data_IF_225065872574
#
_entry.id   IF_225065872574
#
_cell.length_a   1.000
_cell.length_b   1.000
_cell.length_c   1.000
_cell.angle_alpha   90.00
_cell.angle_beta   90.00
_cell.angle_gamma   90.00
#
_symmetry.space_group_name_H-M   'P 1'
#
loop_
_entity.id
_entity.type
_entity.pdbx_description
1 polymer ?
#
# COMPACT_ATOMS: atom_id res chain seq x y z
N UNK A 1 -107.73 21.37 -10.69
CA UNK A 1 -108.18 20.27 -10.54
C UNK A 1 -107.45 19.77 -9.93
N UNK A 2 -107.13 20.07 -7.91
CA UNK A 2 -107.77 18.37 -7.48
C UNK A 2 -106.97 17.37 -7.34
N UNK A 3 -105.88 17.16 -6.36
CA UNK A 3 -105.95 17.08 -5.00
C UNK A 3 -105.89 15.36 -5.44
N UNK A 4 -105.76 14.31 -4.16
CA UNK A 4 -105.18 15.02 -2.65
C UNK A 4 -103.82 13.84 -2.21
N UNK A 5 -103.41 14.32 -0.90
CA UNK A 5 -102.61 13.30 -0.42
C UNK A 5 -103.66 12.56 0.39
N UNK A 6 -103.53 11.08 1.14
CA UNK A 6 -102.42 11.36 2.37
C UNK A 6 -101.92 9.86 2.44
N UNK A 7 -101.54 10.16 3.97
CA UNK A 7 -101.42 9.49 5.23
C UNK A 7 -100.05 8.43 5.51
N UNK A 8 -99.22 8.61 6.65
CA UNK A 8 -99.39 8.22 7.52
C UNK A 8 -98.83 6.64 7.84
N UNK A 9 -97.84 5.81 8.65
CA UNK A 9 -97.81 5.63 9.92
C UNK A 9 -96.87 5.07 10.13
N UNK A 10 -95.90 5.27 11.48
CA UNK A 10 -94.98 4.93 11.77
C UNK A 10 -95.08 3.98 12.56
N UNK A 11 -94.25 3.18 13.57
CA UNK A 11 -92.94 2.61 13.61
C UNK A 11 -92.84 1.32 13.67
N UNK A 12 -91.20 1.08 13.82
CA UNK A 12 -91.15 0.00 14.24
C UNK A 12 -89.69 0.13 14.70
N UNK A 13 -89.56 -0.49 15.95
CA UNK A 13 -87.68 -0.73 16.17
C UNK A 13 -87.60 -2.28 15.64
N UNK A 14 -86.03 -1.72 15.38
CA UNK A 14 -84.89 -3.05 15.66
C UNK A 14 -83.64 -2.65 15.97
N UNK A 15 -83.33 -3.04 16.98
CA UNK A 15 -81.67 -3.26 17.46
C UNK A 15 -80.80 -3.10 16.57
N UNK A 16 -80.21 -2.30 17.74
CA UNK A 16 -78.55 -2.32 17.90
C UNK A 16 -77.25 -3.54 17.60
N UNK A 17 -77.58 -3.68 16.49
CA UNK A 17 -75.78 -4.44 16.19
C UNK A 17 -74.53 -4.09 16.10
N UNK A 18 -73.86 -3.70 17.72
CA UNK A 18 -72.86 -2.92 17.27
C UNK A 18 -71.91 -4.21 16.94
N UNK A 19 -71.12 -4.13 15.61
CA UNK A 19 -70.61 -4.13 14.75
C UNK A 19 -68.79 -3.57 15.30
N UNK A 20 -68.28 -4.77 16.32
CA UNK A 20 -67.02 -4.18 16.66
C UNK A 20 -66.00 -4.03 15.35
N UNK A 21 -65.59 -3.09 14.48
CA UNK A 21 -64.51 -2.78 13.60
C UNK A 21 -63.47 -2.43 14.36
N UNK A 22 -62.69 -3.95 14.66
CA UNK A 22 -61.00 -3.99 15.19
C UNK A 22 -60.38 -3.18 13.72
N UNK A 23 -60.01 -1.84 13.87
CA UNK A 23 -59.13 -1.36 13.39
C UNK A 23 -57.91 -1.90 13.59
N UNK A 24 -57.19 -3.07 12.51
CA UNK A 24 -56.06 -3.37 12.86
C UNK A 24 -54.46 -2.30 12.61
N UNK A 25 -54.27 -1.61 13.69
CA UNK A 25 -53.31 -0.52 13.27
C UNK A 25 -52.05 -1.47 13.08
N UNK A 26 -51.36 -1.31 11.74
CA UNK A 26 -49.85 -2.03 11.07
C UNK A 26 -49.14 -0.81 11.28
N UNK A 27 -48.79 -1.75 12.56
CA UNK A 27 -47.44 -0.91 13.10
C UNK A 27 -46.12 -1.56 12.21
N UNK A 28 -45.75 -0.26 10.98
CA UNK A 28 -45.06 0.06 9.89
C UNK A 28 -43.60 -0.02 10.94
N UNK A 29 -43.04 -1.51 11.74
CA UNK A 29 -41.37 -1.28 12.06
C UNK A 29 -40.20 -1.37 11.04
N UNK A 30 -40.05 0.10 10.79
CA UNK A 30 -38.71 0.45 9.94
C UNK A 30 -37.83 -0.69 10.47
N UNK A 31 -37.59 -1.72 9.92
CA UNK A 31 -36.18 -2.15 9.79
C UNK A 31 -34.83 -1.56 9.84
N UNK A 32 -34.40 -1.18 10.66
CA UNK A 32 -33.35 -0.33 10.40
C UNK A 32 -32.29 -1.37 10.09
N UNK A 33 -32.11 -1.45 8.24
CA UNK A 33 -30.78 -2.41 7.83
C UNK A 33 -29.58 -1.80 8.85
N UNK A 34 -28.99 -2.08 10.12
CA UNK A 34 -27.51 -1.45 10.03
C UNK A 34 -26.35 -2.21 9.16
N UNK A 35 -26.46 -1.47 8.03
CA UNK A 35 -25.14 -2.00 7.32
C UNK A 35 -24.12 -1.75 8.16
N UNK A 36 -23.33 -2.73 8.80
CA UNK A 36 -22.38 -2.53 9.73
C UNK A 36 -21.35 -2.70 8.38
N UNK A 37 -20.35 -1.58 8.18
CA UNK A 37 -19.68 -1.37 7.28
C UNK A 37 -18.55 -2.12 7.62
N UNK A 38 -18.21 -3.44 7.07
CA UNK A 38 -16.91 -4.23 7.85
C UNK A 38 -15.89 -3.25 7.16
N UNK A 39 -15.11 -2.76 7.90
CA UNK A 39 -13.84 -2.12 7.58
C UNK A 39 -12.54 -3.23 7.44
N UNK A 40 -12.56 -3.54 5.73
CA UNK A 40 -11.75 -4.66 5.47
C UNK A 40 -10.21 -4.09 5.89
N UNK A 41 -9.75 -3.95 7.37
CA UNK A 41 -8.81 -3.94 7.84
C UNK A 41 -7.62 -5.30 6.99
N UNK A 42 -7.12 -4.96 6.91
CA UNK A 42 -6.08 -6.40 6.03
C UNK A 42 -5.14 -6.34 6.82
N UNK A 43 -5.38 -8.09 7.20
CA UNK A 43 -4.60 -8.80 8.37
C UNK A 43 -3.07 -8.49 8.41
N UNK A 44 -1.77 -7.64 8.93
CA UNK A 44 -0.40 -8.17 8.70
C UNK A 44 -0.21 -9.54 8.46
N UNK A 45 0.70 -9.60 7.06
CA UNK A 45 0.96 -10.71 7.09
C UNK A 45 1.94 -11.96 8.01
N UNK A 46 1.60 -13.06 8.30
CA UNK A 46 2.52 -13.53 8.97
C UNK A 46 3.98 -14.37 8.71
N UNK A 47 5.31 -14.16 9.52
CA UNK A 47 6.28 -13.99 9.05
C UNK A 47 6.24 -15.78 8.90
N UNK A 48 6.70 -16.29 7.72
CA UNK A 48 6.90 -17.75 7.60
C UNK A 48 8.48 -17.64 7.47
N UNK A 49 9.15 -17.02 6.51
CA UNK A 49 10.49 -17.13 6.58
C UNK A 49 11.17 -16.29 7.73
N UNK A 50 11.59 -16.07 8.62
CA UNK A 50 12.79 -15.17 9.31
C UNK A 50 13.89 -14.19 8.59
N UNK A 51 13.63 -13.33 8.50
CA UNK A 51 14.89 -12.12 8.14
C UNK A 51 16.05 -12.46 8.89
N UNK A 52 17.03 -12.31 8.30
CA UNK A 52 18.42 -12.54 8.90
C UNK A 52 19.00 -11.65 8.55
N UNK A 53 20.80 -11.33 8.19
CA UNK A 53 21.57 -10.67 7.72
C UNK A 53 21.56 -10.45 6.13
N UNK A 54 21.40 -9.48 5.12
CA UNK A 54 21.63 -9.55 4.19
C UNK A 54 22.49 -8.61 3.58
N UNK A 55 23.26 -8.23 2.70
CA UNK A 55 23.69 -7.15 2.24
C UNK A 55 24.17 -7.83 0.43
N UNK A 56 23.43 -6.38 -0.13
CA UNK A 56 23.41 -7.04 -1.43
C UNK A 56 23.70 -5.30 -1.98
N UNK A 57 24.19 -5.58 -3.29
CA UNK A 57 24.68 -4.70 -4.94
C UNK A 57 23.37 -4.56 -5.23
N UNK A 58 23.42 -3.38 -5.85
CA UNK A 58 21.66 -2.97 -6.75
C UNK A 58 22.00 -1.87 -8.18
N UNK A 59 21.18 -1.99 -8.70
CA UNK A 59 21.71 -1.14 -9.82
C UNK A 59 20.30 -1.06 -10.72
N UNK A 60 20.47 0.78 -10.10
CA UNK A 60 19.24 0.84 -10.95
C UNK A 60 19.34 1.75 -12.55
N UNK A 61 18.26 1.00 -13.16
CA UNK A 61 18.35 1.48 -14.39
C UNK A 61 16.71 2.02 -15.50
N UNK A 62 16.72 2.83 -16.25
CA UNK A 62 15.76 2.96 -17.23
C UNK A 62 15.17 1.77 -18.31
N UNK A 63 14.03 2.18 -18.37
CA UNK A 63 13.57 1.48 -19.26
C UNK A 63 14.35 1.29 -21.05
N UNK A 64 15.67 1.88 -21.14
CA UNK A 64 16.48 1.75 -22.16
C UNK A 64 17.57 1.20 -21.82
N UNK A 65 17.29 0.35 -20.75
CA UNK A 65 18.72 0.05 -20.42
C UNK A 65 19.87 0.83 -19.42
N UNK A 66 19.88 2.60 -19.72
CA UNK A 66 20.90 2.99 -19.25
C UNK A 66 21.10 3.06 -17.35
N UNK A 67 21.87 3.06 -17.13
CA UNK A 67 22.67 2.91 -15.41
C UNK A 67 22.44 4.51 -14.95
N UNK A 68 21.68 4.87 -14.23
CA UNK A 68 20.93 5.97 -13.53
C UNK A 68 21.62 5.69 -12.13
N UNK A 69 21.76 5.09 -11.70
CA UNK A 69 22.13 4.58 -9.91
C UNK A 69 23.14 3.31 -9.60
N UNK A 70 23.85 3.41 -9.26
CA UNK A 70 24.08 2.32 -8.16
C UNK A 70 23.65 2.02 -6.46
N UNK A 71 23.75 0.93 -6.10
CA UNK A 71 23.00 1.31 -4.32
C UNK A 71 23.47 0.36 -3.28
N UNK A 72 23.11 -0.16 -2.52
CA UNK A 72 22.77 -0.86 -1.77
C UNK A 72 21.98 -1.30 -0.67
N UNK A 73 21.67 -2.71 -0.34
CA UNK A 73 20.70 -2.61 0.42
C UNK A 73 21.72 -3.93 1.68
N UNK A 74 21.28 -3.01 2.60
CA UNK A 74 21.54 -3.72 3.95
C UNK A 74 20.55 -4.26 4.94
N UNK A 75 20.61 -5.40 5.08
CA UNK A 75 19.95 -5.55 6.47
C UNK A 75 20.44 -6.57 7.66
N UNK A 76 19.79 -6.07 8.90
CA UNK A 76 20.48 -6.74 10.29
C UNK A 76 19.29 -7.11 11.13
N UNK A 77 19.16 -8.35 11.26
CA UNK A 77 17.72 -8.98 12.03
C UNK A 77 19.14 -9.17 13.72
N UNK A 78 18.01 -8.48 14.45
CA UNK A 78 18.52 -8.60 16.17
C UNK A 78 17.43 -8.71 16.95
N UNK A 79 17.48 -10.21 16.92
CA UNK A 79 16.18 -11.29 17.24
C UNK A 79 15.19 -10.65 16.39
N UNK A 80 13.48 -10.49 16.91
CA UNK A 80 12.72 -9.67 16.14
C UNK A 80 12.29 -8.34 15.06
N UNK A 81 13.85 -7.82 15.93
CA UNK A 81 13.81 -6.60 15.32
C UNK A 81 14.72 -6.24 14.15
N UNK A 82 14.14 -6.04 12.36
CA UNK A 82 15.08 -5.99 11.84
C UNK A 82 15.49 -4.51 11.52
N UNK A 83 16.62 -4.05 10.88
CA UNK A 83 16.65 -2.92 10.55
C UNK A 83 16.84 -3.35 8.56
N UNK A 84 16.42 -2.63 7.65
CA UNK A 84 17.01 -2.37 6.26
C UNK A 84 17.02 -1.09 6.07
N UNK A 85 18.38 -1.11 5.46
CA UNK A 85 19.20 -0.05 5.00
C UNK A 85 18.77 0.34 3.16
N UNK A 86 18.45 1.00 2.35
CA UNK A 86 18.65 0.74 0.84
C UNK A 86 19.14 2.38 0.62
N UNK A 87 20.16 2.66 -0.53
CA UNK A 87 20.53 3.13 -0.89
C UNK A 87 20.97 3.38 -2.34
N UNK A 88 20.92 4.41 -3.12
CA UNK A 88 20.42 4.72 -4.40
C UNK A 88 21.44 6.29 -4.59
N UNK A 89 22.82 6.15 -5.23
CA UNK A 89 23.32 7.30 -5.93
C UNK A 89 23.47 7.61 -6.93
N UNK A 90 22.92 8.60 -7.71
CA UNK A 90 22.56 8.65 -8.70
C UNK A 90 23.48 9.49 -9.82
N UNK A 91 24.00 8.77 -10.81
CA UNK A 91 24.93 9.71 -11.69
C UNK A 91 24.78 11.09 -11.51
N UNK A 92 23.63 11.57 -11.45
CA UNK A 92 23.72 12.89 -11.86
C UNK A 92 23.74 13.57 -10.40
N UNK A 93 24.32 12.94 -9.10
CA UNK A 93 24.46 13.47 -7.84
C UNK A 93 23.01 13.18 -7.38
N UNK A 94 22.16 12.87 -7.37
CA UNK A 94 20.84 12.30 -6.63
C UNK A 94 21.60 11.28 -5.46
N UNK A 95 20.14 11.37 -4.81
CA UNK A 95 20.74 10.36 -3.56
C UNK A 95 18.97 10.53 -3.39
N UNK A 96 19.03 8.81 -2.88
CA UNK A 96 17.65 7.86 -2.61
C UNK A 96 18.19 7.25 -1.30
N UNK A 97 17.89 7.68 -0.38
CA UNK A 97 17.80 6.51 0.87
C UNK A 97 16.71 6.13 1.72
N UNK A 98 16.63 5.17 2.50
CA UNK A 98 15.63 4.18 3.35
C UNK A 98 16.05 3.73 4.08
N UNK A 99 15.40 3.97 5.00
CA UNK A 99 15.26 3.56 6.32
C UNK A 99 14.39 2.65 7.07
N UNK A 100 14.01 1.29 6.64
CA UNK A 100 12.54 0.48 8.10
C UNK A 100 13.06 0.25 8.70
N UNK A 101 12.91 0.06 10.08
CA UNK A 101 12.83 -0.89 11.19
C UNK A 101 11.60 -1.45 11.13
N UNK A 102 11.43 -2.44 11.67
CA UNK A 102 10.02 -3.79 11.62
C UNK A 102 10.33 -4.84 12.63
N UNK A 103 9.50 -5.05 12.89
CA UNK A 103 9.21 -6.62 13.82
C UNK A 103 9.13 -7.76 13.37
N UNK A 104 9.68 -8.67 13.11
CA UNK A 104 9.01 -10.19 12.50
C UNK A 104 8.90 -11.13 13.72
N UNK A 105 7.72 -10.94 14.25
CA UNK A 105 7.69 -11.81 15.79
C UNK A 105 6.79 -13.25 15.42
N UNK A 106 5.30 -12.65 14.97
CA UNK A 106 4.44 -13.34 14.35
C UNK A 106 3.92 -12.92 13.20
N UNK A 107 3.83 -11.79 12.99
CA UNK A 107 3.61 -10.80 11.60
C UNK A 107 4.77 -9.83 11.23
N UNK A 108 4.91 -9.48 10.64
CA UNK A 108 5.77 -7.94 10.14
C UNK A 108 4.96 -7.30 10.45
N UNK A 109 5.54 -5.78 10.85
CA UNK A 109 4.56 -4.70 11.40
C UNK A 109 5.93 -4.00 11.25
N UNK A 110 5.53 -2.73 10.45
CA UNK A 110 6.34 -1.49 10.79
C UNK A 110 6.63 -0.75 11.99
N UNK A 111 7.83 -0.36 12.06
CA UNK A 111 8.25 0.24 13.68
C UNK A 111 8.59 1.67 13.20
N UNK A 112 8.99 1.72 12.26
CA UNK A 112 9.67 3.48 12.08
C UNK A 112 10.18 3.42 10.46
N UNK A 113 9.74 4.10 9.85
CA UNK A 113 10.20 4.45 8.11
C UNK A 113 11.01 5.98 8.14
N UNK A 114 11.66 5.97 7.22
CA UNK A 114 12.50 6.82 6.83
C UNK A 114 12.84 7.33 5.40
N UNK A 115 12.63 7.90 4.97
CA UNK A 115 12.89 8.36 3.37
C UNK A 115 13.35 9.32 2.80
N UNK A 116 14.82 9.72 2.35
CA UNK A 116 15.14 10.72 1.91
C UNK A 116 15.43 10.94 0.20
N UNK A 117 14.98 11.68 -0.49
CA UNK A 117 15.29 12.06 -1.83
C UNK A 117 15.30 13.39 -1.84
N UNK A 118 16.88 13.62 -2.95
CA UNK A 118 16.94 14.94 -3.09
C UNK A 118 17.89 14.73 -4.21
N UNK A 119 18.20 15.69 -4.81
CA UNK A 119 18.69 15.91 -6.11
C UNK A 119 18.34 16.55 -7.23
N UNK A 120 19.08 16.23 -8.28
CA UNK A 120 18.13 16.57 -9.67
C UNK A 120 17.22 15.63 -10.36
N UNK A 121 17.32 14.74 -10.02
CA UNK A 121 15.99 13.45 -10.37
C UNK A 121 14.92 14.09 -9.52
N UNK A 122 14.83 14.23 -8.65
CA UNK A 122 13.61 14.42 -7.48
C UNK A 122 13.28 15.54 -7.94
N UNK A 123 12.12 16.03 -8.59
CA UNK A 123 11.62 17.25 -8.80
C UNK A 123 11.63 17.84 -7.73
N UNK A 124 10.63 17.11 -6.47
CA UNK A 124 10.20 17.71 -5.36
C UNK A 124 11.07 16.57 -3.99
N UNK A 125 12.21 16.94 -3.82
CA UNK A 125 13.17 16.53 -3.06
C UNK A 125 11.76 16.55 -1.51
N UNK A 126 12.19 15.26 -0.76
CA UNK A 126 11.42 14.62 0.05
C UNK A 126 12.27 14.33 1.46
N UNK A 127 11.92 14.61 2.56
CA UNK A 127 12.23 13.54 3.63
C UNK A 127 11.44 13.37 5.05
N UNK A 128 10.65 12.32 4.30
CA UNK A 128 10.05 11.44 4.99
C UNK A 128 10.13 10.71 6.54
N UNK A 129 9.35 11.34 7.60
CA UNK A 129 9.41 10.07 9.05
C UNK A 129 8.22 9.56 9.18
N UNK A 130 8.31 8.52 9.79
CA UNK A 130 6.99 7.77 10.48
C UNK A 130 7.23 7.31 11.28
N UNK A 131 6.87 7.50 12.63
CA UNK A 131 6.83 6.07 13.86
C UNK A 131 5.43 5.63 13.78
N UNK A 132 5.33 4.14 13.36
CA UNK A 132 3.74 3.27 13.44
C UNK A 132 3.14 3.41 14.86
N UNK A 133 4.47 3.30 16.01
CA UNK A 133 3.77 2.85 17.26
C UNK A 133 2.86 4.36 17.78
N UNK A 134 3.56 5.65 17.27
CA UNK A 134 2.84 6.75 17.33
C UNK A 134 2.00 7.29 16.91
N UNK A 135 2.16 6.76 15.88
CA UNK A 135 1.61 7.36 14.13
C UNK A 135 1.80 8.88 13.79
N UNK A 136 3.07 9.28 14.13
CA UNK A 136 3.99 10.78 13.93
C UNK A 136 4.55 10.41 12.70
N UNK A 137 3.52 11.43 11.52
CA UNK A 137 4.38 11.38 10.63
C UNK A 137 4.54 13.08 10.27
N UNK A 138 6.12 13.10 9.89
CA UNK A 138 7.13 14.17 9.67
C UNK A 138 7.10 14.52 7.91
N UNK A 139 6.96 15.25 7.59
CA UNK A 139 7.11 15.56 5.94
C UNK A 139 7.75 16.93 5.67
N UNK A 140 9.43 16.41 5.24
CA UNK A 140 9.95 18.51 5.02
C UNK A 140 9.78 17.64 3.02
N UNK A 141 9.45 18.81 2.72
CA UNK A 141 9.69 19.04 1.35
C UNK A 141 9.50 20.25 0.92
N UNK A 142 10.08 20.37 -0.60
CA UNK A 142 10.18 21.62 -1.62
C UNK A 142 9.32 21.51 -2.56
N UNK A 143 8.21 22.64 -2.17
CA UNK A 143 6.94 23.04 -2.76
C UNK A 143 7.73 23.69 -4.60
N UNK A 144 6.55 24.14 -5.13
CA UNK A 144 6.71 24.25 -6.96
C UNK A 144 7.36 25.61 -6.48
N UNK A 145 7.04 26.75 -5.58
CA UNK A 145 7.96 27.84 -5.12
C UNK A 145 9.48 27.43 -4.94
N UNK A 146 9.99 26.63 -4.65
CA UNK A 146 11.02 26.35 -3.89
C UNK A 146 11.31 26.54 -2.73
N UNK A 147 10.33 26.23 -1.99
CA UNK A 147 10.17 26.67 -0.31
C UNK A 147 10.25 25.71 0.10
N UNK A 148 10.80 25.57 1.40
CA UNK A 148 10.64 24.31 2.08
C UNK A 148 9.63 24.16 2.97
N UNK A 149 8.96 23.32 2.99
CA UNK A 149 7.58 22.99 3.87
C UNK A 149 7.72 21.92 5.07
N UNK A 150 7.45 22.02 5.70
CA UNK A 150 7.04 21.14 7.17
C UNK A 150 5.91 20.28 7.57
N UNK A 151 5.36 19.44 7.19
CA UNK A 151 3.87 18.81 7.97
C UNK A 151 4.12 18.29 8.68
N UNK A 152 3.48 17.81 9.62
CA UNK A 152 3.62 17.32 10.67
C UNK A 152 2.04 16.67 11.07
N UNK A 153 1.60 15.43 10.94
CA UNK A 153 0.96 14.65 11.31
C UNK A 153 0.59 13.36 12.44
N UNK A 154 -0.63 13.50 12.98
CA UNK A 154 -0.40 12.29 14.17
C UNK A 154 -1.67 11.41 13.11
N UNK A 155 -1.41 10.44 12.80
CA UNK A 155 -2.41 9.30 12.05
C UNK A 155 -2.77 8.32 12.97
N UNK A 156 -3.84 7.81 12.79
CA UNK A 156 -3.82 6.32 12.87
C UNK A 156 -3.63 5.79 12.06
N UNK A 157 -2.40 4.27 12.30
CA UNK A 157 -1.88 3.37 11.13
C UNK A 157 -2.35 2.36 11.52
N UNK A 158 -2.52 1.66 10.35
CA UNK A 158 -2.97 0.53 10.10
C UNK A 158 -2.09 -0.43 10.28
N UNK A 159 -1.94 -1.95 10.94
CA UNK A 159 -1.36 -2.58 11.30
C UNK A 159 0.04 -3.26 10.34
N UNK A 160 -0.86 -3.42 8.99
CA UNK A 160 -0.66 -3.61 7.69
C UNK A 160 0.33 -2.69 7.05
N UNK A 161 0.84 -1.65 7.51
CA UNK A 161 1.67 -0.77 7.03
C UNK A 161 2.94 -1.11 6.36
N UNK A 162 3.11 -1.12 5.19
CA UNK A 162 4.21 -1.71 4.56
C UNK A 162 4.88 -0.86 3.71
N UNK A 163 5.36 0.13 4.31
CA UNK A 163 6.71 1.58 3.75
C UNK A 163 7.62 0.68 4.03
N UNK A 164 8.33 0.30 3.08
CA UNK A 164 10.05 -0.64 2.75
C UNK A 164 10.00 -1.74 3.15
N UNK A 165 8.45 -2.21 3.23
CA UNK A 165 8.78 -3.91 3.91
C UNK A 165 8.19 -4.78 2.15
N UNK A 166 7.95 -4.15 1.35
CA UNK A 166 7.35 -4.98 0.01
C UNK A 166 7.97 -6.06 -0.65
N UNK A 167 9.22 -5.31 -0.80
CA UNK A 167 10.20 -6.91 -1.00
C UNK A 167 10.02 -8.33 0.62
N UNK A 168 10.41 -7.97 1.34
CA UNK A 168 9.92 -8.34 2.32
C UNK A 168 8.98 -9.35 2.46
N UNK A 169 7.91 -8.35 2.07
CA UNK A 169 6.26 -9.03 2.23
C UNK A 169 6.02 -10.48 1.34
N UNK A 170 6.89 -9.91 0.15
CA UNK A 170 6.18 -10.67 -0.90
C UNK A 170 6.65 -11.98 -1.07
N UNK A 171 8.39 -12.14 0.07
CA UNK A 171 8.66 -13.43 0.33
C UNK A 171 7.98 -14.57 1.25
N UNK A 172 6.76 -14.08 1.90
CA UNK A 172 6.43 -14.34 2.94
C UNK A 172 4.65 -14.53 2.73
N UNK A 173 3.87 -14.24 1.32
CA UNK A 173 3.10 -14.48 0.21
C UNK A 173 3.07 -15.28 0.30
N UNK A 174 1.91 -16.52 0.02
CA UNK A 174 1.50 -17.67 -0.12
C UNK A 174 1.64 -17.14 -1.77
N UNK A 175 1.90 -18.13 -2.89
CA UNK A 175 1.69 -18.03 -4.25
C UNK A 175 0.37 -18.22 -4.43
N UNK A 176 -0.30 -19.29 -3.51
CA UNK A 176 -1.45 -19.69 -4.11
C UNK A 176 -2.54 -18.33 -3.77
N UNK A 177 -2.40 -17.90 -3.15
CA UNK A 177 -3.33 -16.48 -2.61
C UNK A 177 -3.49 -15.76 -3.52
N UNK A 178 -4.51 -15.35 -4.41
CA UNK A 178 -4.92 -14.96 -5.67
C UNK A 178 -5.02 -13.51 -5.45
N UNK A 179 -5.11 -12.57 -4.11
CA UNK A 179 -4.65 -11.30 -4.27
C UNK A 179 -4.45 -11.12 -2.33
N UNK A 180 -3.77 -10.38 -2.40
CA UNK A 180 -3.01 -9.65 -0.90
C UNK A 180 -3.20 -8.32 -0.82
N UNK A 181 -3.40 -7.67 0.30
CA UNK A 181 -3.88 -6.58 0.32
C UNK A 181 -2.77 -5.75 1.74
N UNK A 182 -2.33 -4.87 1.45
CA UNK A 182 -1.71 -4.14 2.27
C UNK A 182 -1.52 -2.66 1.92
N UNK A 183 -1.44 -1.52 3.37
CA UNK A 183 -1.37 -0.28 3.59
C UNK A 183 0.28 0.22 3.34
N UNK A 184 0.02 1.57 2.29
CA UNK A 184 1.12 2.41 2.72
C UNK A 184 0.59 3.42 2.72
N UNK A 185 1.15 4.68 3.55
CA UNK A 185 1.40 6.08 3.64
C UNK A 185 2.26 6.35 2.38
N UNK A 186 1.64 7.74 1.50
CA UNK A 186 2.21 8.35 0.68
C UNK A 186 2.47 10.03 0.99
N UNK A 187 3.28 10.64 0.75
CA UNK A 187 3.38 11.91 1.07
C UNK A 187 3.24 12.98 -0.01
N UNK A 188 1.75 13.30 -0.58
CA UNK A 188 1.18 13.76 -1.82
C UNK A 188 0.28 15.02 -1.35
N UNK A 189 0.78 16.24 -1.60
CA UNK A 189 1.14 17.19 -0.52
C UNK A 189 1.52 16.71 0.84
N UNK A 190 0.06 16.23 1.27
CA UNK A 190 -0.59 15.42 2.70
C UNK A 190 0.04 14.21 3.10
N UNK A 191 0.04 13.51 4.01
CA UNK A 191 0.32 12.06 3.91
C UNK A 191 -1.00 11.60 3.74
N UNK A 192 -1.26 10.62 3.11
CA UNK A 192 -2.26 9.74 2.78
C UNK A 192 -1.96 7.73 2.97
N UNK A 193 -2.91 7.22 3.59
CA UNK A 193 -3.19 5.51 3.34
C UNK A 193 -3.41 5.47 2.13
N UNK A 194 -3.01 4.56 0.95
CA UNK A 194 -3.45 4.03 -0.27
C UNK A 194 -3.35 2.56 0.43
N UNK A 195 -4.14 1.78 -0.61
CA UNK A 195 -4.20 0.43 -0.30
C UNK A 195 -2.89 -0.26 -1.25
N UNK A 196 -2.17 -1.54 -0.99
CA UNK A 196 -1.23 -1.89 -2.30
C UNK A 196 -1.95 -3.46 -2.57
N UNK A 197 -2.61 -3.52 -3.76
CA UNK A 197 -2.96 -4.63 -3.98
C UNK A 197 -2.22 -6.00 -4.64
N UNK A 198 -1.50 -6.57 -4.15
CA UNK A 198 -0.59 -7.83 -4.79
C UNK A 198 -1.30 -9.30 -4.98
N UNK A 199 -0.74 -9.04 -6.33
CA UNK A 199 -1.33 -10.25 -6.83
C UNK A 199 -0.08 -11.42 -7.83
N UNK A 200 0.22 -12.39 -7.11
CA UNK A 200 0.95 -13.25 -8.04
C UNK A 200 0.92 -13.68 -9.29
N UNK A 201 1.97 -13.64 -10.01
CA UNK A 201 2.18 -13.74 -11.70
C UNK A 201 2.49 -15.05 -11.98
N UNK A 202 3.04 -15.09 -12.80
CA UNK A 202 4.05 -16.53 -14.06
C UNK A 202 5.49 -16.65 -13.16
N UNK A 203 6.35 -17.57 -12.99
CA UNK A 203 7.96 -17.53 -12.56
C UNK A 203 8.01 -17.20 -13.59
N UNK A 204 8.92 -16.40 -13.51
CA UNK A 204 10.06 -16.05 -14.59
C UNK A 204 11.63 -16.40 -14.45
N UNK A 205 12.23 -17.01 -15.70
CA UNK A 205 13.50 -17.73 -15.33
C UNK A 205 14.86 -15.96 -15.39
N UNK A 206 15.79 -16.67 -14.12
CA UNK A 206 16.79 -15.48 -14.21
C UNK A 206 18.39 -16.50 -13.87
N UNK A 207 19.41 -15.98 -14.35
CA UNK A 207 20.21 -16.71 -14.15
C UNK A 207 21.39 -15.51 -13.24
N UNK A 208 22.09 -17.28 -12.20
CA UNK A 208 23.08 -16.71 -10.96
C UNK A 208 24.16 -17.07 -11.39
N UNK A 209 25.26 -16.55 -11.66
CA UNK A 209 26.37 -17.82 -12.02
C UNK A 209 26.40 -18.37 -12.79
N UNK A 210 26.17 -18.51 -13.73
CA UNK A 210 25.35 -19.42 -14.74
C UNK A 210 24.52 -20.06 -14.85
N UNK A 211 23.87 -20.45 -13.39
CA UNK A 211 22.62 -21.44 -13.01
C UNK A 211 21.36 -20.49 -13.16
N UNK A 212 20.42 -21.78 -13.66
CA UNK A 212 19.41 -21.38 -14.53
C UNK A 212 18.46 -21.19 -12.69
N UNK A 213 17.96 -20.41 -12.51
CA UNK A 213 16.73 -20.21 -11.12
C UNK A 213 15.22 -19.39 -11.53
N UNK A 214 14.33 -19.52 -10.81
CA UNK A 214 12.84 -19.50 -10.99
C UNK A 214 13.06 -18.17 -10.48
N UNK A 215 12.04 -16.80 -10.17
CA UNK A 215 11.40 -16.20 -9.53
C UNK A 215 9.77 -15.78 -9.51
N UNK A 216 9.59 -16.00 -8.53
CA UNK A 216 7.93 -15.64 -8.83
C UNK A 216 7.86 -13.96 -8.74
N UNK A 217 7.18 -13.80 -10.14
CA UNK A 217 6.84 -12.13 -10.41
C UNK A 217 5.43 -12.04 -10.05
N UNK A 218 5.53 -10.78 -8.71
CA UNK A 218 4.30 -10.16 -8.08
C UNK A 218 3.88 -8.87 -8.85
N UNK A 219 2.48 -8.68 -9.08
CA UNK A 219 2.01 -7.13 -9.25
C UNK A 219 1.68 -6.51 -8.52
N UNK A 220 2.02 -5.80 -8.26
CA UNK A 220 1.65 -4.38 -6.86
C UNK A 220 0.74 -3.43 -7.65
N UNK A 221 -0.30 -2.87 -7.23
CA UNK A 221 -0.78 -2.05 -7.93
C UNK A 221 -1.37 -1.15 -6.72
N UNK A 222 -1.37 -0.11 -6.92
CA UNK A 222 -1.40 1.27 -6.47
C UNK A 222 -3.18 1.72 -6.34
N UNK A 223 -3.50 1.43 -5.27
CA UNK A 223 -5.28 1.54 -5.32
C UNK A 223 -5.49 2.83 -4.67
N UNK A 224 -5.54 4.58 -5.64
CA UNK A 224 -5.77 5.19 -5.16
C UNK A 224 -6.83 5.68 -4.88
N UNK A 225 -8.46 5.02 -4.82
CA UNK A 225 -9.57 5.16 -4.44
C UNK A 225 -9.88 5.55 -2.71
N UNK A 226 -8.76 5.75 -2.02
CA UNK A 226 -8.92 5.85 -0.48
C UNK A 226 -9.55 4.64 0.46
N UNK A 227 -9.15 4.80 1.41
CA UNK A 227 -9.65 4.14 2.36
C UNK A 227 -10.56 5.09 3.02
N UNK A 228 -12.09 4.67 3.27
CA UNK A 228 -13.31 5.17 3.44
C UNK A 228 -12.49 5.84 4.84
N UNK A 229 -13.05 7.06 4.74
CA UNK A 229 -12.83 8.20 6.35
C UNK A 229 -11.64 9.50 5.84
N UNK A 230 -10.84 9.25 4.73
CA UNK A 230 -9.91 10.30 4.81
C UNK A 230 -10.11 10.64 3.01
N UNK A 231 -10.97 10.96 2.37
CA UNK A 231 -11.22 11.15 1.29
C UNK A 231 -10.84 12.07 0.65
N UNK A 232 -9.97 12.65 -0.01
CA UNK A 232 -9.64 13.36 -0.89
C UNK A 232 -9.00 12.25 -2.19
N UNK A 233 -10.02 12.39 -3.17
CA UNK A 233 -9.16 12.13 -4.77
C UNK A 233 -7.77 12.44 -4.57
N UNK A 234 -7.03 11.61 -5.04
CA UNK A 234 -5.39 12.12 -5.65
C UNK A 234 -5.87 12.27 -6.51
N UNK A 235 -5.74 13.62 -7.03
CA UNK A 235 -5.90 14.05 -8.17
C UNK A 235 -4.26 13.81 -8.76
N UNK A 236 -4.58 12.67 -9.75
CA UNK A 236 -3.34 12.65 -10.32
C UNK A 236 -3.69 11.22 -11.11
N UNK A 237 -2.30 10.82 -11.81
CA UNK A 237 -3.01 9.74 -13.21
C UNK A 237 -3.01 8.69 -12.11
N UNK A 238 -3.27 7.49 -12.22
CA UNK A 238 -3.39 5.80 -11.59
C UNK A 238 -1.51 6.02 -12.01
N UNK A 239 -0.69 5.75 -10.83
CA UNK A 239 0.18 5.01 -10.72
C UNK A 239 0.49 3.57 -11.49
N UNK A 240 1.63 3.28 -12.45
CA UNK A 240 1.67 2.13 -13.18
C UNK A 240 2.54 0.77 -12.21
N UNK A 241 1.07 -0.09 -12.22
CA UNK A 241 1.61 -1.14 -11.45
C UNK A 241 3.47 -1.43 -11.49
N UNK A 242 3.75 -1.81 -9.81
CA UNK A 242 5.24 -2.09 -9.73
C UNK A 242 5.31 -3.64 -9.95
N UNK A 243 5.95 -4.29 -10.90
CA UNK A 243 5.97 -5.76 -10.58
C UNK A 243 7.33 -5.77 -9.74
N UNK A 244 7.66 -6.90 -9.37
CA UNK A 244 8.83 -7.33 -8.28
C UNK A 244 8.46 -8.91 -8.34
N UNK A 245 10.08 -9.10 -8.68
CA UNK A 245 10.50 -10.66 -8.42
C UNK A 245 11.42 -11.38 -7.29
N UNK A 246 10.64 -12.52 -6.86
CA UNK A 246 11.41 -13.07 -5.65
C UNK A 246 11.27 -14.25 -6.20
N UNK A 247 13.27 -14.72 -5.56
CA UNK A 247 13.42 -15.98 -5.84
C UNK A 247 12.90 -16.80 -4.95
N UNK A 248 12.29 -17.94 -5.25
CA UNK A 248 11.70 -18.58 -4.24
C UNK A 248 12.73 -19.80 -3.24
N UNK A 249 12.03 -20.62 -2.83
CA UNK A 249 12.79 -21.46 -1.90
C UNK A 249 13.26 -21.25 0.16
N UNK A 250 13.80 -22.28 0.54
CA UNK A 250 14.08 -22.12 2.13
C UNK A 250 14.53 -20.20 2.41
N UNK A 251 14.63 -19.31 1.92
CA UNK A 251 15.12 -18.49 2.19
C UNK A 251 14.44 -17.63 0.83
N UNK A 252 13.34 -16.68 0.20
CA UNK A 252 12.58 -16.22 -0.45
C UNK A 252 13.84 -14.59 -0.69
N UNK A 253 14.30 -14.28 -1.55
CA UNK A 253 15.08 -13.25 -1.90
C UNK A 253 14.79 -12.60 -3.11
N UNK A 254 14.95 -11.30 -2.34
CA UNK A 254 14.50 -9.88 -3.96
C UNK A 254 15.83 -10.41 -5.22
N UNK A 255 14.95 -9.96 -6.70
CA UNK A 255 15.58 -10.16 -7.62
C UNK A 255 15.89 -8.97 -8.29
N UNK A 256 14.65 -8.69 -8.59
CA UNK A 256 14.43 -7.43 -9.15
C UNK A 256 13.15 -7.00 -8.68
N UNK A 257 12.94 -5.49 -9.40
CA UNK A 257 11.57 -4.82 -9.90
C UNK A 257 11.49 -3.76 -10.51
N UNK A 258 10.31 -3.44 -11.39
CA UNK A 258 10.28 -3.03 -12.76
C UNK A 258 8.71 -1.74 -12.19
N UNK A 259 9.14 -0.67 -11.77
CA UNK A 259 8.13 0.28 -11.44
C UNK A 259 8.81 1.75 -11.03
N UNK A 260 7.68 2.72 -10.56
CA UNK A 260 8.09 4.43 -10.00
C UNK A 260 8.79 3.96 -8.79
N UNK A 261 10.16 5.14 -8.73
CA UNK A 261 10.81 4.85 -7.38
C UNK A 261 10.36 5.87 -6.54
N UNK A 262 9.68 7.22 -7.15
CA UNK A 262 8.71 8.48 -6.68
C UNK A 262 7.54 8.28 -6.67
N UNK A 263 6.92 9.56 -6.43
CA UNK A 263 5.60 9.55 -6.92
C UNK A 263 5.40 10.26 -8.36
N UNK A 264 4.70 10.19 -9.51
CA UNK A 264 4.70 10.57 -10.66
C UNK A 264 6.11 10.23 -11.40
N UNK A 265 7.11 9.16 -11.03
CA UNK A 265 8.27 8.78 -11.52
C UNK A 265 8.25 7.81 -12.84
N UNK A 266 9.42 8.14 -13.50
CA UNK A 266 9.51 7.02 -14.60
C UNK A 266 8.93 5.33 -13.62
N UNK A 267 8.73 4.57 -15.06
CA UNK A 267 9.64 3.34 -14.66
C UNK A 267 10.77 2.60 -15.10
N UNK A 268 11.34 2.58 -13.42
CA UNK A 268 12.65 1.90 -13.44
C UNK A 268 13.18 0.57 -13.21
N UNK A 269 14.09 0.41 -13.59
CA UNK A 269 14.33 -1.14 -13.05
C UNK A 269 15.49 -0.97 -11.90
N UNK A 270 15.28 -1.80 -11.09
CA UNK A 270 15.62 -1.64 -9.78
C UNK A 270 16.20 -3.74 -10.06
N UNK A 271 17.53 -3.98 -9.78
CA UNK A 271 17.85 -5.47 -9.88
C UNK A 271 19.67 -5.35 -8.89
N UNK A 272 19.55 -7.13 -8.69
CA UNK A 272 20.80 -7.40 -7.73
C UNK A 272 21.88 -7.26 -8.64
N UNK A 273 23.03 -6.73 -8.49
CA UNK A 273 24.02 -6.51 -9.22
C UNK A 273 25.22 -7.18 -8.50
N UNK A 274 26.51 -7.98 -9.56
CA UNK A 274 27.28 -8.74 -8.80
C UNK A 274 28.66 -7.47 -8.84
N UNK A 275 29.76 -7.55 -7.88
CA UNK A 275 30.45 -6.27 -7.67
C UNK A 275 31.13 -6.83 -9.12
N UNK A 276 31.68 -6.06 -9.82
CA UNK A 276 33.02 -6.25 -10.47
C UNK A 276 34.84 -5.65 -10.06
N UNK A 277 35.65 -6.76 -10.19
CA UNK A 277 36.83 -6.38 -9.57
C UNK A 277 37.04 -5.78 -10.65
N UNK A 278 38.72 -4.48 -10.08
CA UNK A 278 39.76 -4.61 -11.36
C UNK A 278 40.25 -5.24 -11.91
N UNK A 279 41.07 -5.86 -12.82
CA UNK A 279 42.19 -6.53 -13.18
C UNK A 279 43.14 -6.25 -12.45
N UNK A 280 44.16 -7.07 -11.73
CA UNK A 280 45.03 -6.68 -10.92
C UNK A 280 46.00 -5.85 -12.38
N UNK A 281 46.75 -4.93 -11.96
CA UNK A 281 47.88 -4.34 -13.32
C UNK A 281 46.78 -2.97 -14.11
N UNK A 282 45.50 -3.02 -14.26
CA UNK A 282 44.99 -1.97 -15.24
C UNK A 282 44.84 -0.92 -14.79
N UNK A 283 45.39 -0.06 -13.42
CA UNK A 283 45.67 0.94 -12.82
C UNK A 283 47.44 1.72 -12.75
N UNK A 284 48.17 1.37 -12.86
CA UNK A 284 49.36 1.83 -12.98
C UNK A 284 49.84 2.16 -14.71
N UNK A 285 49.19 3.24 -15.05
CA UNK A 285 50.15 4.18 -15.64
C UNK A 285 49.83 5.71 -15.08
N UNK A 286 51.37 5.48 -14.52
CA UNK A 286 51.48 7.44 -14.35
C UNK A 286 51.86 7.88 -15.47
#
# INVERSE_FOLDING_TARGET
MLGPLPRTTEPYHQEMNIRRVLRTLNVLVPSALLISSVTLSADPIPVRHVEGRIHGFLVLRDVNDKLLASGTLTQLANGNRVTTDLSFHFTDGSVHEETTVFSQRRTFQLLTYHLVQKGPTFKRPTDMSLNASTGQVKILYTDDDGKEKTITEQLKLPADLANGLVPTLLGDIDPKTPKTVVTMLVSTPKPRLVKLEISPGDEDPFSVGGATMKAMRYAVHVDIGGISGVIAPIVGKQPPDTHVWIAGGKAPGFVKSEGPLFQDGPVWRIELASPVWPKPGAGQKQ
#
